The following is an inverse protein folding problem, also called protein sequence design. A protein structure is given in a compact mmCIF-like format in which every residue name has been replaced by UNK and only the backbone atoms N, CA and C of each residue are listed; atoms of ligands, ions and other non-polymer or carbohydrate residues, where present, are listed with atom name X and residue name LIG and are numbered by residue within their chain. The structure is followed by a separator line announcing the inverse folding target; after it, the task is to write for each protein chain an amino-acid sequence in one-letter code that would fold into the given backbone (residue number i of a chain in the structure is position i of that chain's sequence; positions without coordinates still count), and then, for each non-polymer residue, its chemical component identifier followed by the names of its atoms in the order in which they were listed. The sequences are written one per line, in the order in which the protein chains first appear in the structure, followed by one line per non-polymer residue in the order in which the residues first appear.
data_IF_759370151045
#
_entry.id   IF_759370151045
#
_cell.length_a   1.000
_cell.length_b   1.000
_cell.length_c   1.000
_cell.angle_alpha   90.00
_cell.angle_beta   90.00
_cell.angle_gamma   90.00
#
_symmetry.space_group_name_H-M   'P 1'
#
loop_
_entity.id
_entity.type
_entity.pdbx_description
1 polymer ?
#
# COMPACT_ATOMS: atom_id res chain seq x y z
N UNK A 1 -22.47 -5.62 19.87
CA UNK A 1 -21.65 -7.03 20.54
C UNK A 1 -22.82 -8.10 19.52
N UNK A 2 -24.40 -8.66 20.05
CA UNK A 2 -24.79 -9.98 19.88
C UNK A 2 -24.10 -10.92 18.27
N UNK A 3 -24.54 -10.00 17.50
CA UNK A 3 -24.63 -9.69 15.88
C UNK A 3 -23.08 -9.93 15.20
N UNK A 4 -21.72 -9.32 16.23
CA UNK A 4 -20.74 -9.12 15.49
C UNK A 4 -19.83 -10.41 16.07
N UNK A 5 -20.15 -11.01 17.68
CA UNK A 5 -19.97 -12.12 18.08
C UNK A 5 -20.25 -13.50 17.39
N UNK A 6 -21.67 -13.07 16.81
CA UNK A 6 -21.58 -14.15 15.49
C UNK A 6 -21.15 -14.03 14.10
N UNK A 7 -20.78 -13.39 13.71
CA UNK A 7 -20.05 -13.30 12.54
C UNK A 7 -18.80 -13.81 13.05
N UNK A 8 -18.16 -13.25 13.84
CA UNK A 8 -16.88 -14.11 14.50
C UNK A 8 -16.89 -15.92 14.69
N UNK A 9 -17.79 -16.22 14.92
CA UNK A 9 -18.01 -17.48 15.40
C UNK A 9 -18.89 -18.11 14.07
N UNK A 10 -19.12 -17.58 13.11
CA UNK A 10 -19.26 -18.51 11.87
C UNK A 10 -18.37 -18.14 10.86
N UNK A 11 -17.13 -17.81 11.37
CA UNK A 11 -15.71 -17.20 11.18
C UNK A 11 -14.62 -17.95 11.27
N UNK A 12 -14.85 -18.49 12.69
CA UNK A 12 -13.58 -19.05 13.81
C UNK A 12 -12.92 -20.39 13.23
N UNK A 13 -13.13 -20.50 11.89
CA UNK A 13 -12.88 -21.73 11.41
C UNK A 13 -12.05 -22.72 10.65
N UNK A 14 -10.62 -21.69 10.94
CA UNK A 14 -9.51 -22.41 10.06
C UNK A 14 -8.30 -21.80 10.64
N UNK A 15 -7.86 -21.85 12.11
CA UNK A 15 -7.45 -21.02 13.08
C UNK A 15 -6.04 -21.73 13.64
N UNK A 16 -5.60 -23.24 12.91
CA UNK A 16 -4.66 -24.11 13.43
C UNK A 16 -3.97 -24.89 13.05
N UNK A 17 -3.01 -24.49 13.43
CA UNK A 17 -1.92 -26.07 13.53
C UNK A 17 -2.37 -27.26 13.99
N UNK A 18 -3.30 -27.90 13.37
CA UNK A 18 -4.05 -29.20 14.27
C UNK A 18 -3.70 -29.32 15.86
N UNK A 19 -2.75 -29.67 16.13
CA UNK A 19 -2.33 -30.05 17.44
C UNK A 19 -2.15 -28.73 18.64
N UNK A 20 -1.81 -27.36 18.41
CA UNK A 20 -2.04 -26.43 19.52
C UNK A 20 -3.45 -25.85 19.99
N UNK A 21 -4.72 -26.25 19.22
CA UNK A 21 -5.94 -25.79 19.49
C UNK A 21 -6.48 -27.10 20.10
N UNK A 22 -6.29 -28.46 19.73
CA UNK A 22 -6.61 -29.68 19.94
C UNK A 22 -5.95 -29.48 21.68
N UNK A 23 -4.92 -29.13 21.59
CA UNK A 23 -4.19 -29.05 23.38
C UNK A 23 -4.68 -28.06 23.88
N UNK A 24 -5.23 -27.00 23.49
CA UNK A 24 -5.80 -26.01 24.32
C UNK A 24 -7.22 -26.57 24.78
N UNK A 25 -7.47 -27.25 23.64
CA UNK A 25 -9.30 -27.82 24.40
C UNK A 25 -9.08 -29.06 25.29
N UNK A 26 -8.09 -29.58 25.20
CA UNK A 26 -7.72 -30.69 26.19
C UNK A 26 -7.63 -30.61 27.48
N UNK A 27 -6.72 -29.15 27.71
CA UNK A 27 -6.68 -28.28 28.95
C UNK A 27 -6.79 -26.49 29.16
N UNK A 28 -8.03 -26.00 28.77
CA UNK A 28 -8.27 -24.94 28.70
C UNK A 28 -8.16 -24.52 30.29
N UNK A 29 -7.13 -23.13 30.42
CA UNK A 29 -7.64 -22.28 31.42
C UNK A 29 -8.92 -21.68 31.52
N UNK A 30 -9.74 -21.08 32.91
CA UNK A 30 -10.70 -21.04 33.15
C UNK A 30 -11.28 -19.90 31.80
N UNK A 31 -9.93 -18.78 31.73
CA UNK A 31 -10.72 -17.89 30.33
C UNK A 31 -10.82 -18.42 29.46
N UNK A 32 -10.28 -19.10 29.01
CA UNK A 32 -10.42 -20.43 27.52
C UNK A 32 -10.95 -21.31 27.94
N UNK A 33 -11.97 -21.75 28.84
CA UNK A 33 -13.42 -22.00 28.96
C UNK A 33 -14.04 -21.62 28.82
N UNK A 34 -13.98 -20.23 29.45
CA UNK A 34 -15.22 -18.92 29.35
C UNK A 34 -15.08 -19.01 27.81
N UNK A 35 -14.04 -18.84 26.87
CA UNK A 35 -14.26 -18.40 25.33
C UNK A 35 -14.63 -19.36 24.46
N UNK A 36 -14.19 -20.96 25.06
CA UNK A 36 -14.61 -21.81 24.01
C UNK A 36 -16.37 -21.98 24.19
N UNK A 37 -16.95 -22.08 25.92
CA UNK A 37 -17.99 -21.63 26.41
C UNK A 37 -19.02 -20.48 25.27
N UNK A 38 -18.49 -19.96 25.40
CA UNK A 38 -19.03 -18.32 24.58
C UNK A 38 -19.16 -18.48 22.94
N UNK A 39 -17.90 -19.11 22.46
CA UNK A 39 -17.98 -19.73 21.00
C UNK A 39 -18.78 -20.63 20.52
N UNK A 40 -19.33 -21.61 20.99
CA UNK A 40 -20.17 -22.38 21.47
C UNK A 40 -21.65 -22.33 21.25
N UNK A 41 -22.32 -21.20 23.00
CA UNK A 41 -23.67 -20.85 23.12
C UNK A 41 -23.73 -20.08 21.59
N UNK A 42 -22.87 -18.93 21.21
CA UNK A 42 -23.41 -17.77 20.24
C UNK A 42 -23.57 -18.28 18.84
N UNK A 43 -22.40 -19.89 18.69
CA UNK A 43 -22.44 -20.85 17.53
C UNK A 43 -24.50 -21.22 16.90
N UNK A 44 -24.94 -21.82 18.29
CA UNK A 44 -25.95 -22.25 18.64
C UNK A 44 -27.61 -21.29 18.81
N UNK A 45 -27.16 -20.64 19.12
CA UNK A 45 -28.06 -19.09 19.33
C UNK A 45 -28.72 -18.98 17.94
N UNK A 46 -28.62 -19.45 16.67
CA UNK A 46 -28.58 -19.47 15.10
C UNK A 46 -28.62 -20.66 14.19
N UNK A 47 -28.70 -21.76 14.93
CA UNK A 47 -28.84 -23.17 14.13
C UNK A 47 -29.84 -24.06 14.72
N UNK A 48 -30.37 -24.42 13.84
CA UNK A 48 -31.85 -25.36 13.81
C UNK A 48 -30.98 -26.63 15.00
N UNK A 49 -31.86 -27.10 15.87
CA UNK A 49 -31.67 -28.31 16.99
C UNK A 49 -30.59 -28.87 16.45
N UNK A 50 -30.83 -29.95 15.67
CA UNK A 50 -29.93 -30.89 14.63
C UNK A 50 -28.63 -30.84 14.26
N UNK A 51 -28.15 -29.29 14.27
CA UNK A 51 -26.77 -28.84 13.75
C UNK A 51 -26.27 -28.03 14.88
N UNK A 52 -26.71 -28.29 16.42
CA UNK A 52 -26.34 -27.52 17.29
C UNK A 52 -25.04 -28.03 17.97
N UNK A 53 -24.27 -27.62 18.25
CA UNK A 53 -22.80 -28.43 19.49
C UNK A 53 -22.70 -28.16 20.66
N UNK A 54 -22.98 -29.35 20.92
CA UNK A 54 -22.64 -29.94 22.93
C UNK A 54 -21.78 -28.83 23.17
N UNK A 55 -22.20 -27.99 24.22
CA UNK A 55 -20.62 -27.20 25.35
C UNK A 55 -20.01 -28.35 25.74
N UNK A 56 -20.69 -29.60 26.00
CA UNK A 56 -20.68 -30.51 27.03
C UNK A 56 -19.93 -31.86 26.03
N UNK A 57 -19.23 -31.29 24.84
CA UNK A 57 -18.75 -32.54 24.18
C UNK A 57 -17.55 -32.90 24.14
N UNK A 58 -16.55 -33.74 24.79
CA UNK A 58 -15.60 -34.19 24.72
C UNK A 58 -14.79 -33.34 23.30
N UNK A 59 -14.94 -33.50 22.40
CA UNK A 59 -14.83 -33.73 21.12
C UNK A 59 -14.89 -32.16 20.54
N UNK A 60 -15.57 -31.53 21.38
CA UNK A 60 -15.98 -30.34 21.01
C UNK A 60 -15.26 -28.72 19.95
N UNK A 61 -13.95 -29.14 20.17
CA UNK A 61 -12.70 -28.44 19.32
C UNK A 61 -12.58 -28.84 17.81
N UNK A 62 -12.81 -30.39 17.85
CA UNK A 62 -13.03 -31.55 16.34
C UNK A 62 -14.59 -30.85 15.95
N UNK A 63 -15.50 -30.54 16.37
CA UNK A 63 -16.83 -30.61 15.90
C UNK A 63 -16.97 -29.24 15.31
N UNK A 64 -16.39 -28.37 16.45
CA UNK A 64 -15.76 -27.07 15.69
C UNK A 64 -14.71 -26.67 14.76
N UNK A 65 -13.85 -27.73 14.19
CA UNK A 65 -13.32 -27.71 13.12
C UNK A 65 -13.70 -28.20 12.08
N UNK A 66 -14.52 -29.20 11.85
CA UNK A 66 -14.60 -30.44 10.74
C UNK A 66 -15.85 -29.84 9.76
N UNK A 67 -16.89 -28.55 10.90
CA UNK A 67 -17.74 -28.12 10.15
C UNK A 67 -17.70 -26.56 9.94
N UNK A 68 -16.16 -26.35 9.08
CA UNK A 68 -15.59 -25.13 9.41
C UNK A 68 -14.60 -24.82 8.71
N UNK A 69 -13.48 -25.69 8.98
CA UNK A 69 -12.30 -25.98 8.10
C UNK A 69 -12.06 -25.05 6.37
N UNK A 70 -11.72 -23.73 6.69
CA UNK A 70 -11.06 -21.36 5.28
C UNK A 70 -10.32 -20.33 6.20
N UNK A 71 -8.87 -20.62 6.04
CA UNK A 71 -7.96 -19.52 7.32
C UNK A 71 -8.42 -17.99 7.58
N UNK A 72 -8.11 -17.77 9.05
CA UNK A 72 -8.63 -16.75 10.05
C UNK A 72 -7.31 -15.99 9.37
N UNK A 73 -7.71 -15.53 8.02
CA UNK A 73 -6.19 -14.49 7.19
C UNK A 73 -7.58 -13.40 6.57
N UNK A 74 -8.73 -13.25 7.23
CA UNK A 74 -9.51 -12.51 6.77
C UNK A 74 -10.82 -12.27 7.15
N UNK A 75 -10.73 -11.22 7.96
CA UNK A 75 -12.50 -10.13 8.83
C UNK A 75 -12.20 -9.62 8.15
N UNK A 76 -13.17 -9.18 6.83
CA UNK A 76 -12.94 -7.98 6.24
C UNK A 76 -14.64 -7.62 6.22
N UNK A 77 -14.63 -6.63 5.65
CA UNK A 77 -16.12 -5.92 5.23
C UNK A 77 -17.28 -6.00 7.20
N UNK A 78 -17.08 -6.60 7.87
CA UNK A 78 -17.78 -6.83 9.11
C UNK A 78 -18.20 -5.46 9.82
N UNK A 79 -17.63 -4.83 10.01
CA UNK A 79 -18.02 -3.43 10.26
C UNK A 79 -17.19 -3.46 11.84
N UNK A 80 -16.47 -4.76 12.24
CA UNK A 80 -16.17 -4.70 13.72
C UNK A 80 -15.70 -3.28 14.50
N UNK A 81 -15.66 -3.03 15.43
CA UNK A 81 -14.94 -1.93 16.15
C UNK A 81 -14.66 -2.23 17.44
N UNK A 82 -14.81 -3.32 18.46
CA UNK A 82 -14.69 -4.17 19.48
C UNK A 82 -13.85 -5.22 19.31
N UNK A 83 -11.99 -5.41 19.22
CA UNK A 83 -11.39 -6.56 18.83
C UNK A 83 -10.42 -7.05 20.15
N UNK A 84 -11.25 -6.60 21.70
CA UNK A 84 -11.05 -7.14 22.92
C UNK A 84 -10.59 -9.03 23.20
N UNK A 85 -10.94 -9.28 22.18
CA UNK A 85 -11.46 -11.23 22.01
C UNK A 85 -9.85 -11.47 21.85
N UNK A 86 -9.58 -10.47 20.61
CA UNK A 86 -8.29 -10.99 20.04
C UNK A 86 -7.16 -11.14 20.97
N UNK A 87 -6.73 -10.37 22.22
CA UNK A 87 -6.21 -10.85 23.47
C UNK A 87 -5.80 -12.59 23.82
N UNK A 88 -6.87 -13.25 23.38
CA UNK A 88 -6.24 -14.52 23.70
C UNK A 88 -6.08 -15.47 22.52
N UNK A 89 -5.68 -14.87 21.39
CA UNK A 89 -5.11 -15.29 19.83
C UNK A 89 -4.26 -15.06 19.93
N UNK A 90 -2.96 -14.98 21.22
CA UNK A 90 -1.62 -15.12 21.16
C UNK A 90 -0.63 -15.39 19.69
N UNK A 91 -0.65 -16.79 19.29
CA UNK A 91 0.02 -17.42 18.58
C UNK A 91 -0.59 -16.70 17.23
N UNK A 92 -1.34 -16.08 16.92
CA UNK A 92 -1.60 -15.45 15.55
C UNK A 92 0.05 -15.07 14.76
N UNK A 93 0.74 -15.54 13.53
CA UNK A 93 1.50 -14.96 12.72
C UNK A 93 0.66 -14.18 11.84
N UNK A 94 -0.45 -13.96 11.36
CA UNK A 94 -0.97 -13.00 10.29
C UNK A 94 -2.11 -12.18 10.56
N UNK A 95 -2.76 -11.76 10.54
CA UNK A 95 -4.10 -10.62 11.01
C UNK A 95 -4.27 -9.86 9.45
N UNK A 96 -5.74 -9.71 9.51
CA UNK A 96 -6.36 -9.11 8.73
C UNK A 96 -7.48 -8.56 8.78
N UNK A 97 -7.48 -7.39 9.20
CA UNK A 97 -8.93 -7.08 9.39
C UNK A 97 -9.30 -5.63 9.02
N UNK A 98 -8.85 -5.75 7.64
CA UNK A 98 -9.49 -4.24 6.79
C UNK A 98 -10.80 -4.25 6.38
N UNK A 99 -11.14 -2.79 6.55
CA UNK A 99 -12.74 -2.61 6.04
C UNK A 99 -13.62 -3.13 6.99
N UNK A 100 -13.29 -2.38 8.14
CA UNK A 100 -14.03 -2.28 9.25
C UNK A 100 -14.09 -1.13 10.19
N UNK A 101 -14.68 -1.19 11.36
CA UNK A 101 -14.75 0.57 12.31
C UNK A 101 -14.02 0.19 13.54
N UNK A 102 -12.77 -0.17 13.27
CA UNK A 102 -11.88 0.03 14.35
C UNK A 102 -10.79 0.98 14.51
N UNK A 103 -11.21 1.44 15.94
CA UNK A 103 -10.71 2.64 16.22
C UNK A 103 -9.31 2.32 17.14
N UNK A 104 -9.73 1.49 18.39
CA UNK A 104 -8.65 0.96 19.00
C UNK A 104 -8.24 -0.27 18.87
N UNK A 105 -6.50 -0.14 19.09
CA UNK A 105 -5.98 -1.75 18.64
C UNK A 105 -4.90 -1.84 19.93
N UNK A 106 -5.27 -1.33 21.10
CA UNK A 106 -4.83 -1.47 22.04
C UNK A 106 -4.72 -3.21 22.34
N UNK A 107 -5.74 -4.38 22.38
CA UNK A 107 -5.66 -5.21 22.47
C UNK A 107 -4.31 -6.35 21.72
N UNK A 108 -3.80 -5.40 20.24
CA UNK A 108 -3.12 -6.32 19.47
C UNK A 108 -1.68 -6.21 20.48
N UNK A 109 -1.55 -5.66 21.35
CA UNK A 109 -0.51 -5.97 21.90
C UNK A 109 -0.14 -7.68 22.36
N UNK A 110 -1.10 -8.45 23.10
CA UNK A 110 -0.56 -9.69 22.98
C UNK A 110 -0.86 -10.72 22.19
N UNK A 111 -0.77 -10.10 20.62
CA UNK A 111 -0.51 -10.73 19.38
C UNK A 111 1.04 -11.19 19.48
N UNK A 112 1.70 -11.80 20.38
CA UNK A 112 3.59 -11.96 20.11
C UNK A 112 4.17 -12.50 19.09
N UNK A 113 3.55 -13.08 18.11
CA UNK A 113 4.25 -13.76 16.99
C UNK A 113 3.22 -13.29 16.00
N UNK A 114 2.77 -12.22 15.91
CA UNK A 114 2.57 -11.46 14.75
C UNK A 114 3.56 -10.83 13.76
N UNK A 115 3.43 -11.41 12.85
CA UNK A 115 4.49 -10.77 11.79
C UNK A 115 4.00 -10.17 11.00
N UNK A 116 2.48 -10.08 10.18
CA UNK A 116 1.83 -9.62 8.66
C UNK A 116 0.38 -9.06 9.76
N UNK A 117 0.03 -8.01 9.49
CA UNK A 117 -1.03 -6.98 10.11
C UNK A 117 -1.59 -6.22 8.75
N UNK A 118 -2.96 -6.85 8.41
CA UNK A 118 -3.63 -5.62 7.67
C UNK A 118 -4.74 -4.74 8.54
N UNK A 119 -4.88 -3.52 9.10
CA UNK A 119 -5.50 -2.66 9.56
C UNK A 119 -5.97 -1.56 8.26
N UNK A 120 -6.21 -1.89 7.09
CA UNK A 120 -6.48 -0.55 5.73
C UNK A 120 -7.94 -0.18 6.36
N UNK A 121 -8.33 0.44 5.57
CA UNK A 121 -9.87 1.03 5.58
C UNK A 121 -10.72 0.47 6.93
N UNK A 122 -9.72 1.23 7.83
CA UNK A 122 -10.37 1.68 9.47
C UNK A 122 -9.94 2.81 9.73
N UNK A 123 -10.25 3.42 11.03
CA UNK A 123 -10.35 4.44 11.42
C UNK A 123 -9.33 4.38 13.29
N UNK A 124 -8.07 4.11 12.90
CA UNK A 124 -7.06 3.76 13.97
C UNK A 124 -7.02 4.98 14.94
N UNK A 125 -7.45 5.70 16.01
CA UNK A 125 -7.52 6.33 16.78
C UNK A 125 -6.23 6.29 18.18
N UNK A 126 -6.56 5.02 18.59
CA UNK A 126 -5.85 5.02 19.82
C UNK A 126 -5.01 3.73 19.82
N UNK A 127 -4.21 3.51 20.66
CA UNK A 127 -3.34 2.10 20.97
C UNK A 127 -2.14 1.70 19.79
N UNK A 128 -2.00 2.61 18.71
CA UNK A 128 -0.81 2.36 17.96
C UNK A 128 0.87 2.28 18.89
N UNK A 129 0.87 2.70 19.96
CA UNK A 129 1.81 2.43 20.50
C UNK A 129 2.13 0.52 21.30
N UNK A 130 0.93 0.20 21.02
CA UNK A 130 0.58 -1.30 21.02
C UNK A 130 1.41 -2.25 19.95
N UNK A 131 1.61 -1.84 18.67
CA UNK A 131 2.64 -2.31 17.93
C UNK A 131 4.28 -2.35 18.16
N UNK A 132 4.44 -1.52 19.07
CA UNK A 132 6.17 -1.26 19.08
C UNK A 132 6.53 -2.74 19.04
N UNK A 133 5.91 -3.51 19.94
CA UNK A 133 6.73 -4.68 20.55
C UNK A 133 6.35 -5.66 19.35
N UNK A 134 5.68 -5.98 18.61
CA UNK A 134 5.34 -6.82 17.70
C UNK A 134 6.32 -7.29 16.47
N UNK A 135 6.78 -8.61 16.11
CA UNK A 135 7.30 -8.83 15.19
C UNK A 135 7.12 -8.25 13.77
N UNK A 136 6.37 -7.27 13.40
CA UNK A 136 5.62 -7.17 12.23
C UNK A 136 6.87 -7.13 11.04
N UNK A 137 6.77 -7.91 10.06
CA UNK A 137 7.19 -8.16 8.67
C UNK A 137 6.54 -6.89 7.77
N UNK A 138 5.30 -6.98 7.37
CA UNK A 138 4.73 -6.65 6.89
C UNK A 138 3.18 -5.55 7.58
N UNK A 139 3.01 -4.47 7.42
CA UNK A 139 2.05 -3.57 7.89
C UNK A 139 1.44 -3.05 7.21
N UNK A 140 0.29 -2.80 7.29
CA UNK A 140 -0.74 -1.74 6.48
C UNK A 140 -2.09 -1.45 7.15
N UNK A 141 -2.20 -0.19 7.78
CA UNK A 141 -2.67 0.57 8.56
C UNK A 141 -3.35 1.89 8.44
N UNK A 142 -4.59 2.32 8.42
CA UNK A 142 -5.00 3.65 8.35
C UNK A 142 -5.26 4.15 9.77
N UNK A 143 -4.14 5.31 10.28
CA UNK A 143 -4.73 5.78 11.17
C UNK A 143 -5.24 7.10 11.15
N UNK A 144 -5.32 7.98 12.54
CA UNK A 144 -5.82 8.84 12.80
C UNK A 144 -4.55 10.20 12.31
N UNK A 145 -5.25 10.96 11.55
CA UNK A 145 -4.46 12.36 11.05
C UNK A 145 -3.73 13.38 12.06
N UNK A 146 -3.28 13.24 13.41
CA UNK A 146 -3.05 13.64 14.69
C UNK A 146 -2.20 12.81 15.03
N UNK A 147 -2.22 11.45 14.76
CA UNK A 147 -1.34 10.56 15.66
C UNK A 147 0.26 10.70 14.43
N UNK A 148 1.35 10.57 15.83
CA UNK A 148 2.39 10.80 15.25
C UNK A 148 3.15 9.12 14.86
N UNK A 149 3.91 8.90 13.87
CA UNK A 149 4.43 8.36 13.58
C UNK A 149 5.67 7.42 14.46
N UNK A 150 6.21 7.95 15.20
CA UNK A 150 7.22 7.69 16.17
C UNK A 150 6.70 5.91 16.41
N UNK A 151 5.66 5.84 16.86
CA UNK A 151 5.17 4.66 17.44
C UNK A 151 5.48 3.50 16.44
N UNK A 152 4.93 3.89 15.06
CA UNK A 152 5.23 3.08 13.58
C UNK A 152 6.83 2.78 13.53
N UNK A 153 7.28 3.60 13.36
CA UNK A 153 9.74 4.23 13.40
C UNK A 153 10.18 3.43 14.68
N UNK A 154 9.10 2.74 15.36
CA UNK A 154 10.03 1.45 16.16
C UNK A 154 9.94 0.38 16.03
N UNK A 155 9.01 -0.16 15.28
CA UNK A 155 8.87 -1.60 14.45
C UNK A 155 9.84 -1.80 13.49
N UNK A 156 10.89 -1.74 13.86
CA UNK A 156 12.56 -2.73 13.43
C UNK A 156 12.45 -3.50 12.47
N UNK A 157 11.71 -4.53 12.68
CA UNK A 157 11.24 -5.58 11.88
C UNK A 157 10.40 -5.26 10.52
N UNK A 158 9.96 -4.59 10.09
CA UNK A 158 8.81 -4.03 9.20
C UNK A 158 10.04 -4.26 7.57
N UNK A 159 9.33 -4.89 6.79
CA UNK A 159 9.94 -4.74 5.37
C UNK A 159 9.07 -4.38 4.32
N UNK A 160 7.80 -4.68 4.88
CA UNK A 160 6.77 -4.06 4.26
C UNK A 160 5.85 -2.69 4.90
N UNK A 161 5.73 -1.50 4.36
CA UNK A 161 4.73 -0.63 5.38
C UNK A 161 3.93 -0.03 4.02
N UNK A 162 2.66 -0.43 4.56
CA UNK A 162 1.18 1.28 3.94
C UNK A 162 0.68 1.46 4.87
N UNK A 163 0.64 3.16 4.80
CA UNK A 163 -0.07 3.79 5.95
C UNK A 163 -0.48 4.61 5.45
N UNK A 164 -1.42 4.73 5.80
CA UNK A 164 -2.54 6.10 5.45
C UNK A 164 -2.48 7.26 6.59
N UNK A 165 -2.61 8.25 6.21
CA UNK A 165 -2.73 9.37 7.53
C UNK A 165 -1.54 9.09 8.30
N UNK A 166 -1.38 10.69 9.01
CA UNK A 166 -0.41 10.51 10.42
C UNK A 166 0.52 11.75 9.74
N UNK A 167 1.19 12.13 10.71
CA UNK A 167 1.84 13.12 11.10
C UNK A 167 4.00 13.09 11.29
N UNK A 168 4.28 13.13 11.06
CA UNK A 168 5.64 13.22 11.29
C UNK A 168 6.60 11.94 10.53
N UNK A 169 6.31 11.88 9.38
CA UNK A 169 7.01 11.32 8.75
C UNK A 169 8.56 10.55 8.91
N UNK A 170 9.61 11.62 9.41
CA UNK A 170 10.63 11.71 9.88
C UNK A 170 10.91 10.90 10.79
N UNK A 171 9.98 10.33 11.61
CA UNK A 171 10.12 8.82 12.42
C UNK A 171 10.18 7.79 11.84
N UNK A 172 9.78 7.38 10.61
CA UNK A 172 10.09 5.98 9.84
C UNK A 172 11.63 5.90 9.38
N UNK A 173 12.11 6.70 9.31
CA UNK A 173 13.69 6.66 8.96
C UNK A 173 14.88 5.43 10.11
N UNK A 174 14.12 5.33 11.08
CA UNK A 174 14.45 4.23 11.67
C UNK A 174 14.18 2.83 11.28
N UNK A 175 13.46 2.68 10.27
CA UNK A 175 12.85 1.26 9.73
C UNK A 175 13.92 1.09 8.50
N UNK A 176 15.30 0.66 9.46
CA UNK A 176 16.24 0.53 8.34
C UNK A 176 16.09 -0.59 7.19
N UNK A 177 14.93 -1.49 7.61
CA UNK A 177 15.30 -2.86 6.77
C UNK A 177 14.33 -2.62 5.60
N UNK A 178 13.18 -1.40 5.52
CA UNK A 178 11.92 -1.45 5.19
C UNK A 178 12.73 -1.27 3.29
N UNK A 179 11.83 -2.51 2.38
CA UNK A 179 12.07 -2.60 0.90
C UNK A 179 11.09 -1.83 0.10
N UNK A 180 10.07 -1.81 0.78
CA UNK A 180 8.40 -0.86 0.15
C UNK A 180 7.75 0.05 1.16
N UNK A 181 7.61 0.95 0.62
CA UNK A 181 6.98 2.06 1.55
C UNK A 181 5.81 2.52 0.23
N UNK A 182 4.69 2.03 1.29
CA UNK A 182 3.30 3.38 0.52
C UNK A 182 2.68 4.04 1.79
N UNK A 183 2.51 5.25 1.18
CA UNK A 183 2.46 6.76 2.17
C UNK A 183 0.98 7.16 1.69
N UNK A 184 -0.33 7.34 1.74
CA UNK A 184 -1.23 8.23 1.51
C UNK A 184 -1.65 9.35 2.84
N UNK A 185 -1.47 10.37 2.14
CA UNK A 185 -2.15 11.74 2.32
C UNK A 185 -1.46 12.07 3.89
N UNK A 186 -0.32 11.35 4.58
CA UNK A 186 0.86 11.43 5.47
C UNK A 186 1.28 13.08 5.14
N UNK A 187 1.87 13.56 6.62
CA UNK A 187 1.77 14.72 6.82
C UNK A 187 3.94 14.99 6.84
N UNK A 188 4.14 14.83 5.39
CA UNK A 188 5.14 15.36 5.17
C UNK A 188 5.78 16.90 4.48
N UNK A 189 6.71 16.95 4.30
CA UNK A 189 7.60 18.20 3.86
C UNK A 189 8.22 18.12 2.62
N UNK A 190 8.98 17.16 2.68
CA UNK A 190 9.88 16.41 1.21
C UNK A 190 10.39 15.08 1.35
N UNK A 191 10.99 14.14 0.40
CA UNK A 191 11.21 13.12 0.34
C UNK A 191 12.58 12.93 1.76
N UNK A 192 13.17 14.25 1.96
CA UNK A 192 14.48 13.72 2.93
C UNK A 192 14.01 13.87 4.33
N UNK A 193 12.35 14.19 4.47
CA UNK A 193 12.09 12.85 5.59
C UNK A 193 12.06 11.65 5.81
N UNK A 194 12.08 11.00 5.06
CA UNK A 194 12.35 9.52 5.04
C UNK A 194 13.43 8.89 4.30
N UNK A 195 14.85 10.02 3.79
CA UNK A 195 16.18 9.53 3.55
C UNK A 195 16.73 8.63 4.07
N UNK A 196 16.12 8.25 5.16
CA UNK A 196 17.56 7.26 5.85
C UNK A 196 16.79 5.96 5.84
N UNK A 197 15.80 5.74 4.90
CA UNK A 197 15.33 4.44 4.30
C UNK A 197 16.63 3.57 2.99
N UNK A 198 17.37 3.39 3.35
CA UNK A 198 18.60 3.10 2.59
C UNK A 198 18.51 1.89 1.72
N UNK A 199 17.73 1.06 2.76
CA UNK A 199 17.02 -0.17 2.22
C UNK A 199 15.83 -0.29 0.87
N UNK A 200 15.49 0.55 0.96
CA UNK A 200 14.07 1.08 -0.12
C UNK A 200 14.32 0.68 -1.12
N UNK A 201 13.71 0.07 -1.71
CA UNK A 201 13.72 -0.68 -3.08
C UNK A 201 12.06 0.07 -4.10
N UNK A 202 11.16 0.25 -3.49
CA UNK A 202 10.10 0.35 -3.89
C UNK A 202 9.26 1.54 -2.92
N UNK A 203 8.87 2.97 -4.02
CA UNK A 203 7.98 3.36 -2.78
C UNK A 203 7.10 4.22 -3.44
N UNK A 204 5.65 4.45 -3.29
CA UNK A 204 4.83 4.96 -3.35
C UNK A 204 3.75 5.88 -2.71
N UNK A 205 3.90 7.39 -3.23
CA UNK A 205 3.49 8.11 -2.14
C UNK A 205 1.84 9.15 -3.01
N UNK A 206 1.21 8.96 -2.35
CA UNK A 206 -0.48 9.65 -2.73
C UNK A 206 -0.83 10.50 -1.71
N UNK A 207 -0.87 11.65 -2.61
CA UNK A 207 -1.94 12.80 -1.42
C UNK A 207 -0.88 13.34 -0.95
N UNK A 208 0.20 12.93 -0.71
CA UNK A 208 1.38 13.74 0.31
C UNK A 208 1.50 15.10 -0.04
N UNK A 209 0.79 16.34 -0.63
CA UNK A 209 0.79 17.27 -1.06
C UNK A 209 2.94 17.74 -1.45
N UNK A 210 3.78 17.15 -1.90
CA UNK A 210 4.69 17.11 -2.64
C UNK A 210 4.51 18.48 -3.24
N UNK A 211 5.97 18.89 -3.42
CA UNK A 211 6.59 20.09 -4.14
C UNK A 211 7.63 20.42 -4.80
N UNK A 212 8.24 18.85 -4.60
CA UNK A 212 9.71 19.10 -5.16
C UNK A 212 10.18 17.29 -4.80
N UNK A 213 11.53 17.08 -5.56
CA UNK A 213 11.32 15.54 -5.71
C UNK A 213 12.90 15.63 -4.69
N UNK A 214 13.19 16.52 -4.20
CA UNK A 214 14.45 17.06 -3.20
C UNK A 214 15.30 15.94 -2.66
N UNK A 215 15.99 15.32 -2.33
CA UNK A 215 16.31 14.26 -1.59
C UNK A 215 16.22 12.78 -2.76
N UNK A 216 15.28 12.84 -3.50
CA UNK A 216 15.52 11.79 -3.92
C UNK A 216 16.76 10.51 -4.87
N UNK A 217 18.07 11.58 -4.92
CA UNK A 217 19.21 10.58 -5.11
C UNK A 217 19.67 9.86 -3.51
N UNK A 218 19.20 10.18 -2.61
CA UNK A 218 19.60 9.82 -1.41
C UNK A 218 19.42 8.71 -1.06
N UNK A 219 18.11 7.82 -1.88
CA UNK A 219 17.54 6.47 -1.83
C UNK A 219 18.39 5.10 -3.03
N UNK A 220 19.74 4.69 -2.32
CA UNK A 220 20.75 3.84 -3.29
C UNK A 220 20.44 3.27 -3.98
N UNK A 221 18.74 1.81 -3.76
CA UNK A 221 18.52 0.87 -3.87
C UNK A 221 16.92 1.22 -4.39
N UNK A 222 16.60 2.30 -4.36
CA UNK A 222 15.04 2.90 -5.10
C UNK A 222 15.12 2.53 -6.72
N UNK A 223 14.15 1.16 -6.66
CA UNK A 223 14.19 0.90 -8.36
C UNK A 223 12.91 1.58 -8.67
N UNK A 224 11.51 1.26 -7.64
CA UNK A 224 10.38 1.74 -8.00
C UNK A 224 9.86 2.84 -7.28
N UNK A 225 9.28 4.49 -8.29
CA UNK A 225 9.28 5.30 -7.98
C UNK A 225 7.64 5.46 -8.63
N UNK A 226 6.51 5.20 -7.85
CA UNK A 226 5.13 5.86 -7.79
C UNK A 226 4.67 6.88 -6.95
N UNK A 227 4.08 8.35 -7.77
CA UNK A 227 4.04 9.42 -7.15
C UNK A 227 2.29 10.16 -7.46
N UNK A 228 1.97 9.99 -6.78
CA UNK A 228 -0.06 10.66 -7.33
C UNK A 228 0.03 11.93 -6.82
N UNK A 229 -1.19 12.22 -7.34
CA UNK A 229 -1.99 14.02 -6.50
C UNK A 229 -0.88 14.84 -5.80
N UNK A 230 0.31 15.49 -6.87
CA UNK A 230 1.63 16.16 -5.89
C UNK A 230 1.38 17.53 -6.85
N UNK A 231 2.20 18.68 -6.54
CA UNK A 231 2.17 19.84 -6.78
C UNK A 231 3.76 19.86 -7.40
N UNK A 232 4.46 19.31 -7.77
CA UNK A 232 5.59 18.60 -8.49
C UNK A 232 5.36 18.87 -9.97
N UNK A 233 6.23 20.05 -10.52
CA UNK A 233 6.41 20.47 -11.62
C UNK A 233 7.68 20.50 -12.25
N UNK A 234 8.99 20.27 -11.42
CA UNK A 234 10.35 19.82 -11.80
C UNK A 234 10.71 18.73 -11.68
N UNK A 235 11.43 17.97 -12.41
CA UNK A 235 11.79 16.32 -12.61
C UNK A 235 13.27 15.95 -12.46
N UNK A 236 14.21 17.76 -12.60
CA UNK A 236 15.48 17.82 -12.55
C UNK A 236 16.23 16.87 -11.06
N UNK A 237 15.69 16.84 -9.89
CA UNK A 237 16.23 16.18 -9.12
C UNK A 237 16.49 14.99 -9.32
N UNK A 238 15.67 14.33 -10.58
CA UNK A 238 15.58 12.87 -11.16
C UNK A 238 17.19 12.58 -11.20
N UNK A 239 17.83 13.64 -12.12
CA UNK A 239 19.14 13.37 -13.05
C UNK A 239 20.02 12.34 -12.10
N UNK A 240 20.16 12.85 -10.83
CA UNK A 240 21.17 11.85 -9.88
C UNK A 240 20.43 10.78 -9.08
N UNK A 241 19.19 10.18 -9.32
CA UNK A 241 18.84 8.75 -8.75
C UNK A 241 19.17 8.03 -9.84
N UNK A 242 19.86 7.66 -9.82
CA UNK A 242 20.69 6.72 -10.77
C UNK A 242 20.40 5.01 -10.10
N UNK A 243 19.52 4.92 -9.20
CA UNK A 243 18.87 3.68 -8.83
C UNK A 243 17.13 3.56 -9.21
N UNK A 244 16.84 4.24 -10.20
CA UNK A 244 15.44 4.02 -10.55
C UNK A 244 15.41 3.69 -11.65
N UNK A 245 14.73 2.16 -12.13
CA UNK A 245 14.29 1.61 -13.56
C UNK A 245 12.74 2.02 -13.71
N UNK A 246 11.86 2.33 -12.90
CA UNK A 246 10.61 2.46 -12.95
C UNK A 246 9.85 3.86 -11.95
N UNK A 247 9.51 4.46 -13.43
CA UNK A 247 8.82 5.88 -12.31
C UNK A 247 6.99 6.34 -12.91
N UNK A 248 6.35 6.39 -12.43
CA UNK A 248 4.79 6.13 -12.45
C UNK A 248 4.39 7.59 -11.71
N UNK A 249 3.84 8.47 -12.42
CA UNK A 249 3.72 9.54 -11.83
C UNK A 249 2.17 9.91 -12.68
N UNK A 250 1.09 9.89 -11.73
CA UNK A 250 -0.25 10.49 -12.09
C UNK A 250 -1.05 11.61 -11.42
N UNK A 251 -1.70 12.86 -11.93
CA UNK A 251 -2.14 13.85 -11.29
C UNK A 251 -1.04 15.06 -11.10
N UNK A 252 -0.08 14.96 -11.53
CA UNK A 252 0.96 15.57 -11.40
C UNK A 252 1.53 17.03 -12.59
N UNK A 253 1.84 18.09 -11.85
CA UNK A 253 1.43 19.05 -13.04
C UNK A 253 2.61 19.17 -14.33
N UNK A 254 3.40 18.50 -14.19
CA UNK A 254 4.77 18.50 -14.51
C UNK A 254 4.32 18.48 -16.50
N UNK A 255 5.19 19.79 -17.31
CA UNK A 255 5.18 19.86 -18.46
C UNK A 255 6.87 19.08 -19.06
N UNK A 256 7.81 19.45 -18.61
CA UNK A 256 9.19 19.04 -19.44
C UNK A 256 9.30 17.38 -18.69
N UNK A 257 9.87 17.21 -19.38
CA UNK A 257 10.50 15.28 -19.17
C UNK A 257 11.80 15.35 -19.49
N UNK A 258 11.94 16.53 -20.38
CA UNK A 258 14.09 16.53 -20.82
C UNK A 258 15.22 15.88 -19.63
N UNK A 259 14.48 15.99 -18.19
CA UNK A 259 15.77 15.70 -17.19
C UNK A 259 15.31 13.99 -17.36
N UNK A 260 14.10 13.03 -17.51
CA UNK A 260 14.64 11.20 -17.58
C UNK A 260 15.15 11.30 -18.83
N UNK A 261 15.59 12.07 -19.88
CA UNK A 261 16.04 11.48 -20.65
C UNK A 261 17.40 11.44 -20.43
N UNK A 262 17.70 11.75 -19.65
CA UNK A 262 19.57 11.88 -18.88
C UNK A 262 19.56 10.53 -18.19
N UNK A 263 18.48 10.14 -17.35
CA UNK A 263 18.51 8.99 -16.25
C UNK A 263 19.14 7.80 -16.68
N UNK A 264 20.48 7.07 -16.67
CA UNK A 264 21.48 6.12 -16.82
C UNK A 264 20.22 4.72 -16.96
N UNK A 265 19.69 4.57 -16.02
CA UNK A 265 18.89 2.94 -15.27
C UNK A 265 17.44 3.08 -15.63
N UNK A 266 16.49 4.38 -16.30
CA UNK A 266 14.95 4.36 -16.17
C UNK A 266 14.92 3.75 -17.47
N UNK A 267 14.18 2.72 -17.38
CA UNK A 267 13.57 2.17 -18.05
C UNK A 267 12.16 2.08 -18.64
N UNK A 268 11.45 2.37 -17.87
CA UNK A 268 9.75 2.32 -17.75
C UNK A 268 9.39 3.74 -17.26
N UNK A 269 8.63 4.88 -18.25
CA UNK A 269 7.49 5.83 -17.10
C UNK A 269 6.51 5.40 -17.39
N UNK A 270 5.08 5.54 -16.99
CA UNK A 270 4.04 5.44 -16.93
C UNK A 270 3.59 6.93 -16.23
N UNK A 271 2.53 7.79 -16.84
CA UNK A 271 1.84 8.72 -16.35
C UNK A 271 0.47 8.73 -16.97
N UNK A 272 0.07 9.84 -16.20
CA UNK A 272 -1.48 10.53 -16.32
C UNK A 272 -2.25 11.54 -15.85
N UNK A 273 -2.78 12.57 -16.90
CA UNK A 273 -3.44 13.73 -16.15
C UNK A 273 -2.46 14.59 -15.82
N UNK A 274 -1.14 14.77 -16.36
CA UNK A 274 0.03 15.99 -16.54
C UNK A 274 -0.39 16.76 -17.59
N UNK A 275 0.69 17.48 -17.78
CA UNK A 275 0.58 19.11 -18.83
C UNK A 275 1.32 18.53 -20.10
N UNK A 276 1.96 17.29 -19.85
CA UNK A 276 2.86 16.48 -21.17
C UNK A 276 2.06 16.50 -22.19
N UNK A 277 2.75 17.42 -23.19
CA UNK A 277 2.29 17.25 -24.90
C UNK A 277 2.67 16.11 -25.54
N UNK A 278 3.50 15.82 -25.82
CA UNK A 278 4.71 15.25 -26.30
C UNK A 278 6.02 14.34 -26.13
N UNK A 279 6.60 13.43 -26.24
CA UNK A 279 7.43 12.19 -25.81
C UNK A 279 8.92 12.99 -26.77
N UNK A 280 9.20 14.03 -27.27
CA UNK A 280 10.04 14.28 -28.10
C UNK A 280 11.52 14.74 -27.18
N UNK A 281 11.43 14.76 -25.61
CA UNK A 281 12.05 15.52 -24.90
C UNK A 281 13.38 14.37 -24.53
N UNK A 282 12.09 12.60 -25.03
CA UNK A 282 12.85 11.52 -24.37
C UNK A 282 13.98 11.17 -25.17
N UNK A 283 14.46 11.75 -27.11
CA UNK A 283 14.38 11.47 -28.13
C UNK A 283 16.02 10.56 -27.90
N UNK A 284 16.82 11.58 -26.98
CA UNK A 284 18.32 11.43 -26.77
C UNK A 284 18.65 9.97 -25.73
N UNK A 285 17.32 9.71 -25.36
CA UNK A 285 17.25 8.60 -24.00
C UNK A 285 17.82 7.10 -24.37
N UNK A 286 18.82 6.76 -23.93
CA UNK A 286 19.39 5.28 -24.28
C UNK A 286 18.84 4.53 -23.41
N UNK A 287 17.96 4.22 -22.31
CA UNK A 287 18.03 3.46 -21.21
C UNK A 287 16.39 3.22 -21.34
N UNK A 288 14.99 4.33 -21.25
CA UNK A 288 13.83 4.28 -21.65
C UNK A 288 13.22 3.32 -22.68
N UNK A 289 12.69 2.33 -22.36
CA UNK A 289 12.75 1.31 -23.36
C UNK A 289 10.88 1.25 -23.44
N UNK A 290 9.98 2.04 -22.59
CA UNK A 290 8.50 1.90 -22.70
C UNK A 290 7.97 3.40 -21.64
N UNK A 291 7.12 4.60 -22.50
CA UNK A 291 6.76 5.51 -22.31
C UNK A 291 5.37 5.40 -22.53
N UNK A 292 4.39 6.02 -21.82
CA UNK A 292 3.06 5.47 -22.09
C UNK A 292 2.18 6.47 -21.13
N UNK A 293 1.58 7.18 -21.80
CA UNK A 293 0.57 8.43 -21.14
C UNK A 293 -1.22 7.55 -21.18
N UNK A 294 -1.10 6.70 -19.67
CA UNK A 294 -2.14 6.11 -19.38
C UNK A 294 -3.59 6.46 -19.02
N UNK A 295 -3.75 7.79 -19.51
CA UNK A 295 -5.29 8.69 -19.84
C UNK A 295 -6.19 7.57 -20.29
N UNK A 296 -7.09 7.06 -19.52
CA UNK A 296 -8.18 6.51 -20.57
C UNK A 296 -8.95 7.64 -21.73
N UNK A 297 -9.19 7.39 -22.69
CA UNK A 297 -9.07 8.21 -23.73
C UNK A 297 -10.62 8.82 -23.67
N UNK A 298 -11.07 9.32 -22.81
CA UNK A 298 -12.26 10.02 -22.79
C UNK A 298 -12.32 11.49 -24.05
N UNK A 299 -13.34 11.64 -24.73
CA UNK A 299 -13.50 12.06 -25.90
C UNK A 299 -13.07 13.27 -25.80
N UNK A 300 -12.91 14.22 -25.08
CA UNK A 300 -12.46 15.48 -25.01
C UNK A 300 -11.24 16.35 -25.58
N UNK A 301 -10.30 15.54 -26.26
CA UNK A 301 -8.94 15.81 -26.37
C UNK A 301 -9.33 16.35 -28.19
N UNK A 302 -10.43 15.83 -28.71
CA UNK A 302 -10.56 15.99 -30.16
C UNK A 302 -10.32 17.47 -30.56
N UNK A 303 -9.99 18.58 -29.95
CA UNK A 303 -10.08 20.16 -30.26
C UNK A 303 -8.77 20.47 -30.27
N UNK A 304 -7.73 19.91 -29.47
CA UNK A 304 -6.14 20.57 -29.93
C UNK A 304 -5.28 19.86 -31.35
N UNK A 305 -6.39 19.90 -32.28
CA UNK A 305 -5.58 19.52 -33.60
C UNK A 305 -4.47 19.59 -34.05
N UNK A 306 -3.67 20.31 -33.46
CA UNK A 306 -2.38 21.69 -34.16
C UNK A 306 -1.11 20.25 -34.40
N UNK A 307 -1.55 19.14 -33.49
CA UNK A 307 -0.26 18.27 -32.91
C UNK A 307 -0.04 17.12 -33.19
N UNK A 308 -1.12 16.04 -33.12
CA UNK A 308 -1.85 15.22 -32.86
C UNK A 308 -1.42 14.12 -33.76
N UNK A 309 -1.23 14.45 -35.29
CA UNK A 309 -0.56 13.77 -36.11
C UNK A 309 1.16 13.61 -36.36
N UNK A 310 1.61 14.83 -35.58
CA UNK A 310 3.31 14.88 -35.54
C UNK A 310 4.05 14.24 -34.31
N UNK A 311 2.72 14.27 -33.00
CA UNK A 311 3.36 13.65 -31.57
C UNK A 311 3.58 12.15 -31.56
N UNK A 312 4.93 11.95 -31.49
CA UNK A 312 4.90 10.40 -31.01
C UNK A 312 4.51 10.02 -29.91
N UNK A 313 3.29 8.76 -30.11
CA UNK A 313 3.16 8.21 -29.11
C UNK A 313 3.42 7.30 -28.32
N UNK A 314 4.86 6.92 -28.94
CA UNK A 314 5.33 5.92 -28.60
C UNK A 314 7.12 5.97 -28.14
N UNK A 315 8.33 5.10 -27.66
CA UNK A 315 9.60 5.22 -27.72
C UNK A 315 9.76 4.51 -29.05
N UNK A 316 8.87 3.20 -30.22
CA UNK A 316 8.99 3.11 -31.54
C UNK A 316 9.02 4.57 -32.17
N UNK A 317 8.56 5.53 -32.12
CA UNK A 317 7.99 6.66 -33.02
C UNK A 317 9.34 7.57 -32.83
N UNK A 318 9.35 8.17 -31.28
CA UNK A 318 10.80 8.40 -31.21
C UNK A 318 11.45 8.18 -31.16
N UNK A 319 12.28 6.91 -31.64
CA UNK A 319 13.34 6.60 -32.11
C UNK A 319 13.49 6.58 -33.21
N UNK A 320 12.03 6.18 -34.43
CA UNK A 320 12.38 6.51 -35.83
C UNK A 320 11.83 8.07 -35.96
N UNK A 321 12.01 8.64 -35.02
CA UNK A 321 12.80 10.67 -35.66
C UNK A 321 11.28 11.51 -35.26
N UNK A 322 10.70 10.81 -35.39
CA UNK A 322 8.82 11.14 -35.81
C UNK A 322 9.03 12.35 -34.58
N UNK A 323 8.64 13.35 -34.82
CA UNK A 323 8.29 14.71 -33.76
C UNK A 323 7.51 15.78 -34.92
N UNK A 324 6.94 16.65 -33.58
CA UNK A 324 6.35 18.65 -34.18
C UNK A 324 7.15 19.56 -33.99
N UNK A 325 8.39 19.30 -33.58
CA UNK A 325 9.67 19.71 -32.85
C UNK A 325 11.40 19.37 -33.97
N UNK A 326 11.76 20.38 -34.34
CA UNK A 326 12.82 20.63 -35.06
C UNK A 326 13.74 20.07 -34.59
N UNK A 327 14.84 19.71 -34.66
CA UNK A 327 16.17 18.86 -34.46
C UNK A 327 16.28 19.55 -32.98
N UNK A 328 15.90 20.65 -32.38
CA UNK A 328 16.15 21.41 -31.07
C UNK A 328 16.20 20.85 -29.73
N UNK A 329 14.69 20.06 -30.00
CA UNK A 329 13.29 19.34 -29.50
C UNK A 329 12.77 20.73 -28.72
N UNK A 330 12.67 22.02 -29.04
CA UNK A 330 12.33 22.66 -28.69
C UNK A 330 11.19 24.20 -29.32
N UNK A 331 11.84 24.22 -31.02
CA UNK A 331 11.30 25.38 -31.63
C UNK A 331 10.31 24.35 -32.27
N UNK A 332 9.15 24.36 -32.74
CA UNK A 332 7.79 24.14 -33.57
C UNK A 332 8.36 23.59 -34.36
N UNK A 333 8.37 22.67 -35.45
CA UNK A 333 8.15 22.52 -36.62
C UNK A 333 6.66 23.21 -37.24
N UNK A 334 7.28 23.94 -38.69
CA UNK A 334 6.58 24.55 -39.38
C UNK A 334 5.47 23.78 -39.56
N UNK A 335 4.25 24.47 -39.98
CA UNK A 335 3.01 23.29 -39.84
C UNK A 335 2.83 22.50 -41.36
N UNK A 336 3.40 22.85 -42.28
CA UNK A 336 3.51 21.71 -43.30
C UNK A 336 4.43 20.67 -43.45
N UNK A 337 5.65 21.10 -42.22
CA UNK A 337 6.37 19.56 -41.63
C UNK A 337 5.39 18.82 -40.79
N UNK A 338 4.80 19.43 -40.18
CA UNK A 338 3.58 18.83 -39.13
C UNK A 338 2.32 17.58 -40.10
N UNK A 339 2.09 18.28 -40.47
CA UNK A 339 1.01 18.28 -41.24
C UNK A 339 1.50 17.31 -42.42
N UNK A 340 2.61 17.15 -42.98
CA UNK A 340 3.20 15.48 -43.52
C UNK A 340 3.88 14.95 -42.72
N UNK A 341 4.22 14.92 -41.69
CA UNK A 341 4.64 14.09 -40.80
C UNK A 341 6.20 14.09 -40.48
N UNK A 342 6.86 14.91 -41.41
CA UNK A 342 8.28 14.94 -41.39
C UNK A 342 8.87 15.82 -40.38
#
# INVERSE_FOLDING_TARGET
MRKILLILLLNISFIFSNDSFIDICKNPTPEQKMTINAMVNAYNEFKEEKFKININNPEICEELYDKYNNGFKAIVGQGMSDITFLKYFDWLTHLNLRDNNITDITPLKYLTKLTKLNLSSNKVSKGVESLENLPLKELSIDINDNIDLKYIGRIKTLENLSLFYGKNAHALNKLTNLKKLTLLSVKMSSLCDIKDLQSLEQLTLFENNLKSLECIDQFPNLKKLRIERSLITDLTPLVNANSIEEFHFYEMPVEDISPLAKMKNLRSILFSKTKIKYLSPLKESKSIQFAEDTREKFIEEYFNRSLAGCSPKSMKEVREGKSCFEADGKTLKPFWKRWLGI
#
